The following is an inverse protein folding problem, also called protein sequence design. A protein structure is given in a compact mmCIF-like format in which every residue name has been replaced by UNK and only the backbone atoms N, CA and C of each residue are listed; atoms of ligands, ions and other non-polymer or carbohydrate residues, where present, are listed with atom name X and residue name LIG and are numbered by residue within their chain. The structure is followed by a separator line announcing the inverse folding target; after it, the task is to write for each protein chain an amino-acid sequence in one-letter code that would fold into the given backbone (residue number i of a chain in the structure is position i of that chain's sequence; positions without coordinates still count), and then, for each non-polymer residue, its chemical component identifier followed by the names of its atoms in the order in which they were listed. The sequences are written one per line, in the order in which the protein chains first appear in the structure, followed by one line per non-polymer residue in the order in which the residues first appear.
data_IF_556500840427
#
_entry.id   IF_556500840427
#
_cell.length_a   1.000
_cell.length_b   1.000
_cell.length_c   1.000
_cell.angle_alpha   90.00
_cell.angle_beta   90.00
_cell.angle_gamma   90.00
#
_symmetry.space_group_name_H-M   'P 1'
#
loop_
_entity.id
_entity.type
_entity.pdbx_description
1 polymer ?
#
# COMPACT_ATOMS: atom_id res chain seq x y z
N UNK A 1 7.65 17.69 -3.78
CA UNK A 1 6.37 16.95 -3.49
C UNK A 1 5.87 15.78 -4.80
N UNK A 2 5.31 16.61 -5.47
CA UNK A 2 4.42 15.98 -6.34
C UNK A 2 5.49 15.00 -7.01
N UNK A 3 6.82 15.54 -7.41
CA UNK A 3 7.53 14.08 -7.99
C UNK A 3 7.70 13.38 -7.06
N UNK A 4 7.92 13.12 -5.88
CA UNK A 4 8.08 11.87 -4.94
C UNK A 4 6.94 11.28 -5.26
N UNK A 5 5.17 11.88 -4.91
CA UNK A 5 4.55 10.98 -5.13
C UNK A 5 4.55 10.46 -6.41
N UNK A 6 4.76 11.14 -7.72
CA UNK A 6 4.99 10.45 -9.09
C UNK A 6 5.93 9.12 -8.82
N UNK A 7 7.07 9.36 -8.37
CA UNK A 7 8.25 7.83 -8.54
C UNK A 7 7.52 6.67 -7.94
N UNK A 8 7.09 6.90 -6.32
CA UNK A 8 6.23 5.99 -5.79
C UNK A 8 5.23 5.61 -6.63
N UNK A 9 4.31 5.96 -7.17
CA UNK A 9 3.53 5.05 -7.77
C UNK A 9 4.16 4.30 -9.31
N UNK A 10 5.05 5.20 -9.97
CA UNK A 10 6.11 4.16 -10.76
C UNK A 10 6.72 3.00 -10.06
N UNK A 11 7.15 2.93 -9.37
CA UNK A 11 7.84 2.08 -8.65
C UNK A 11 6.87 0.95 -8.49
N UNK A 12 5.59 1.44 -7.99
CA UNK A 12 4.97 0.35 -7.48
C UNK A 12 4.23 -0.43 -8.80
N UNK A 13 4.09 0.70 -9.85
CA UNK A 13 4.00 -0.27 -11.19
C UNK A 13 4.51 -0.90 -11.62
N UNK A 14 5.87 -0.67 -11.81
CA UNK A 14 6.74 -1.18 -12.58
C UNK A 14 6.98 -2.59 -11.80
N UNK A 15 6.92 -2.70 -10.43
CA UNK A 15 6.72 -4.05 -9.49
C UNK A 15 6.09 -4.86 -9.73
N UNK A 16 4.58 -4.30 -9.94
CA UNK A 16 3.39 -4.96 -10.43
C UNK A 16 3.73 -5.84 -11.90
N UNK A 17 4.26 -4.93 -12.96
CA UNK A 17 4.33 -5.07 -14.34
C UNK A 17 5.44 -6.02 -14.35
N UNK A 18 6.50 -5.91 -13.79
CA UNK A 18 7.83 -6.45 -13.71
C UNK A 18 7.40 -8.25 -13.00
N UNK A 19 6.86 -7.90 -11.71
CA UNK A 19 6.40 -9.56 -11.31
C UNK A 19 5.12 -10.07 -12.21
N UNK A 20 4.37 -9.74 -12.45
CA UNK A 20 3.78 -10.44 -13.63
C UNK A 20 4.46 -10.90 -14.72
N UNK A 21 5.09 -9.76 -15.78
CA UNK A 21 6.10 -10.05 -16.64
C UNK A 21 7.07 -10.88 -15.95
N UNK A 22 7.37 -11.71 -15.13
CA UNK A 22 8.57 -12.65 -14.82
C UNK A 22 7.50 -13.45 -14.89
N UNK A 23 6.67 -14.02 -14.00
CA UNK A 23 5.60 -15.13 -14.22
C UNK A 23 5.33 -15.55 -15.94
N UNK A 24 5.00 -14.92 -15.93
CA UNK A 24 4.26 -15.04 -17.29
C UNK A 24 5.32 -15.43 -18.74
N UNK A 25 6.60 -15.06 -18.17
CA UNK A 25 7.93 -15.44 -19.34
C UNK A 25 8.51 -16.68 -18.93
N UNK A 26 8.39 -16.98 -17.31
CA UNK A 26 8.68 -18.63 -16.94
C UNK A 26 7.67 -19.60 -17.47
N UNK A 27 6.64 -18.82 -17.29
CA UNK A 27 5.40 -19.78 -17.92
C UNK A 27 5.41 -20.45 -19.20
N UNK A 28 5.79 -19.42 -20.03
CA UNK A 28 6.15 -18.92 -21.26
C UNK A 28 7.75 -20.15 -21.86
N UNK A 29 8.63 -20.32 -21.04
CA UNK A 29 9.90 -20.94 -21.65
C UNK A 29 9.65 -22.16 -20.94
N UNK A 30 9.00 -22.45 -20.21
CA UNK A 30 8.18 -24.02 -19.31
C UNK A 30 7.31 -25.12 -21.12
N UNK A 31 6.65 -23.98 -21.15
CA UNK A 31 5.99 -24.25 -22.63
C UNK A 31 6.68 -24.92 -23.86
N UNK A 32 7.38 -23.70 -24.22
CA UNK A 32 8.29 -23.60 -25.52
C UNK A 32 9.01 -25.05 -25.47
N UNK A 33 9.86 -25.49 -24.03
CA UNK A 33 10.52 -26.67 -24.12
C UNK A 33 9.85 -28.32 -23.99
N UNK A 34 8.71 -28.10 -24.02
CA UNK A 34 7.73 -29.56 -23.88
C UNK A 34 7.52 -29.64 -25.27
N UNK A 35 7.68 -30.75 -26.04
CA UNK A 35 7.26 -31.20 -26.98
C UNK A 35 5.98 -32.03 -27.14
N UNK A 36 5.41 -32.41 -28.03
CA UNK A 36 4.39 -32.39 -28.09
C UNK A 36 4.36 -34.58 -27.15
N UNK A 37 3.13 -34.20 -26.33
CA UNK A 37 3.25 -34.67 -25.51
C UNK A 37 4.00 -35.12 -24.19
N UNK A 38 4.35 -33.74 -23.73
CA UNK A 38 5.31 -32.67 -22.62
C UNK A 38 6.54 -33.97 -22.32
N UNK A 39 7.54 -34.52 -22.73
CA UNK A 39 8.15 -34.88 -22.57
C UNK A 39 9.53 -33.97 -22.85
N UNK A 40 10.50 -33.69 -21.92
CA UNK A 40 11.61 -33.04 -21.92
C UNK A 40 12.72 -34.16 -22.40
N UNK A 41 12.96 -33.16 -23.57
CA UNK A 41 14.37 -34.24 -24.06
C UNK A 41 15.52 -33.67 -23.94
N UNK A 42 16.04 -33.59 -22.57
CA UNK A 42 17.19 -33.16 -22.37
C UNK A 42 18.82 -34.25 -22.83
N UNK A 43 19.60 -33.80 -23.72
CA UNK A 43 21.61 -34.41 -23.62
C UNK A 43 21.90 -34.28 -22.51
N UNK A 44 21.94 -33.52 -21.61
CA UNK A 44 22.51 -33.60 -20.60
C UNK A 44 21.70 -33.23 -18.77
N UNK A 45 22.08 -34.48 -18.19
CA UNK A 45 21.34 -34.34 -16.76
C UNK A 45 21.00 -32.90 -15.84
N UNK A 46 22.53 -32.35 -16.33
CA UNK A 46 23.20 -31.06 -15.28
C UNK A 46 22.61 -30.23 -16.01
N UNK A 47 22.74 -29.78 -17.24
CA UNK A 47 21.79 -28.78 -18.05
C UNK A 47 19.89 -28.80 -17.23
N UNK A 48 19.49 -29.76 -17.50
CA UNK A 48 17.94 -29.84 -16.83
C UNK A 48 17.97 -29.30 -15.36
N UNK A 49 18.43 -29.70 -14.55
CA UNK A 49 18.84 -29.06 -12.88
C UNK A 49 18.93 -27.84 -12.95
N UNK A 50 19.76 -27.55 -13.50
CA UNK A 50 20.83 -25.67 -13.32
C UNK A 50 18.97 -24.99 -13.63
N UNK A 51 18.29 -25.44 -15.43
CA UNK A 51 17.39 -25.01 -15.67
C UNK A 51 16.26 -24.94 -14.65
N UNK A 52 15.55 -26.30 -14.37
CA UNK A 52 14.35 -26.25 -13.76
C UNK A 52 14.63 -25.88 -11.87
N UNK A 53 16.00 -25.73 -11.42
CA UNK A 53 15.88 -24.57 -10.73
C UNK A 53 15.90 -23.19 -10.45
N UNK A 54 16.57 -22.98 -11.82
CA UNK A 54 16.17 -21.53 -12.10
C UNK A 54 14.95 -20.49 -12.51
N UNK A 55 13.93 -21.88 -13.25
CA UNK A 55 12.63 -21.42 -13.46
C UNK A 55 12.02 -21.51 -11.95
N UNK A 56 12.50 -22.81 -10.99
CA UNK A 56 11.66 -22.56 -9.71
C UNK A 56 11.93 -21.41 -9.13
N UNK A 57 13.34 -21.04 -8.86
CA UNK A 57 13.90 -19.72 -8.32
C UNK A 57 12.83 -18.52 -8.76
N UNK A 58 12.61 -18.63 -9.96
CA UNK A 58 12.01 -16.92 -10.75
C UNK A 58 10.60 -17.16 -9.84
N UNK A 59 9.85 -18.05 -10.22
CA UNK A 59 8.66 -18.80 -9.96
C UNK A 59 8.56 -18.06 -8.20
N UNK A 60 9.50 -18.57 -7.21
CA UNK A 60 9.72 -18.24 -6.22
C UNK A 60 9.56 -16.83 -5.64
N UNK A 61 10.83 -15.88 -6.41
CA UNK A 61 10.94 -14.68 -6.35
C UNK A 61 9.73 -13.98 -6.56
N UNK A 62 8.97 -14.06 -7.44
CA UNK A 62 7.77 -13.47 -8.40
C UNK A 62 6.70 -13.28 -7.24
N UNK A 63 6.57 -14.05 -5.91
CA UNK A 63 5.88 -13.56 -5.32
C UNK A 63 6.31 -12.37 -4.29
N UNK A 64 6.74 -12.61 -3.46
CA UNK A 64 7.53 -11.56 -2.34
C UNK A 64 7.51 -10.21 -3.67
N UNK A 65 7.81 -10.15 -4.63
CA UNK A 65 7.74 -8.71 -5.40
C UNK A 65 6.51 -8.54 -5.88
N UNK A 66 5.67 -9.27 -6.34
CA UNK A 66 4.08 -8.40 -5.86
C UNK A 66 3.66 -8.17 -5.17
N UNK A 67 3.89 -8.80 -3.98
CA UNK A 67 3.45 -8.67 -2.60
C UNK A 67 3.56 -7.36 -2.18
N UNK A 68 5.11 -6.78 -2.04
CA UNK A 68 5.82 -5.81 -2.05
C UNK A 68 4.88 -4.14 -3.38
N UNK A 69 4.84 -4.88 -4.75
CA UNK A 69 4.64 -3.68 -5.59
C UNK A 69 2.77 -3.46 -4.72
N UNK A 70 2.12 -4.84 -4.79
CA UNK A 70 0.45 -4.65 -3.96
C UNK A 70 0.25 -3.20 -2.37
N UNK A 71 1.77 -3.95 -1.88
CA UNK A 71 1.52 -3.20 -0.40
C UNK A 71 2.19 -1.55 -0.26
N UNK A 72 2.92 -1.60 -1.61
CA UNK A 72 3.59 0.29 -1.34
C UNK A 72 2.26 1.11 -2.30
N UNK A 73 1.27 0.34 -3.06
CA UNK A 73 0.65 1.13 -3.52
C UNK A 73 -0.79 0.76 -2.64
N UNK A 74 -1.24 0.16 -1.67
CA UNK A 74 -2.04 -0.03 -0.87
C UNK A 74 -1.96 1.14 -0.10
N UNK A 75 -0.47 1.24 0.90
CA UNK A 75 -0.04 2.59 1.99
C UNK A 75 -0.84 3.55 1.03
N UNK A 76 0.29 3.69 -0.13
CA UNK A 76 -0.05 5.08 -0.72
C UNK A 76 -1.27 5.57 -0.95
N UNK A 77 -2.66 4.55 -1.28
CA UNK A 77 -3.51 4.77 -1.44
C UNK A 77 -4.29 5.10 0.09
N UNK A 78 -4.26 4.37 0.95
CA UNK A 78 -4.38 5.13 2.69
C UNK A 78 -4.11 6.74 2.91
N UNK A 79 -2.88 6.32 2.68
CA UNK A 79 -2.36 7.86 2.68
C UNK A 79 -3.02 9.07 1.96
N UNK A 80 -3.49 8.80 0.98
CA UNK A 80 -4.27 9.78 0.11
C UNK A 80 -5.12 10.33 0.44
N UNK A 81 -6.63 9.30 1.00
CA UNK A 81 -7.57 8.88 1.76
C UNK A 81 -7.74 10.13 3.12
N UNK A 82 -6.13 9.78 3.88
CA UNK A 82 -6.13 10.56 4.67
C UNK A 82 -5.92 12.09 4.76
N UNK A 83 -5.09 12.37 3.65
CA UNK A 83 -5.16 14.05 2.77
C UNK A 83 -6.31 14.45 2.29
N UNK A 84 -6.91 13.89 2.29
CA UNK A 84 -8.80 13.92 1.72
C UNK A 84 -9.62 14.76 2.89
N UNK A 85 -9.88 14.05 3.78
CA UNK A 85 -10.03 13.94 5.00
C UNK A 85 -9.60 15.53 5.41
N UNK A 86 -8.53 15.80 6.05
CA UNK A 86 -7.85 17.15 5.99
C UNK A 86 -8.40 17.99 5.50
N UNK A 87 -8.69 18.24 4.40
CA UNK A 87 -8.93 19.16 3.19
C UNK A 87 -10.75 20.06 3.66
N UNK A 88 -10.94 18.41 3.41
CA UNK A 88 -12.78 18.67 3.82
C UNK A 88 -12.97 19.56 5.11
N UNK A 89 -12.03 18.96 6.05
CA UNK A 89 -12.19 19.68 7.41
C UNK A 89 -12.02 20.87 7.61
N UNK A 90 -11.01 21.56 6.94
CA UNK A 90 -10.27 22.96 7.04
C UNK A 90 -11.66 23.65 5.88
N UNK A 91 -12.42 23.10 4.98
CA UNK A 91 -12.82 23.88 4.33
C UNK A 91 -14.48 23.90 5.15
N UNK A 92 -14.65 23.27 5.96
CA UNK A 92 -16.03 23.40 6.70
C UNK A 92 -15.49 24.40 7.94
N UNK A 93 -14.89 24.71 8.54
CA UNK A 93 -14.18 25.34 9.61
C UNK A 93 -14.07 26.79 8.80
N UNK A 94 -13.54 26.83 7.58
CA UNK A 94 -13.77 28.66 6.75
C UNK A 94 -15.07 28.98 6.49
N UNK A 95 -15.90 28.19 5.88
CA UNK A 95 -17.32 28.20 5.61
C UNK A 95 -18.31 28.73 7.49
N UNK A 96 -17.97 27.62 8.10
CA UNK A 96 -18.42 28.78 9.47
C UNK A 96 -17.84 29.65 10.64
N UNK A 97 -16.35 30.18 9.96
CA UNK A 97 -16.07 31.15 10.23
C UNK A 97 -16.11 32.71 9.37
N UNK A 98 -17.06 32.35 8.25
CA UNK A 98 -17.67 33.75 7.44
C UNK A 98 -19.36 33.18 7.66
N UNK A 99 -20.19 32.58 7.96
CA UNK A 99 -21.13 32.68 8.42
C UNK A 99 -21.75 33.04 9.90
N UNK A 100 -20.90 34.03 10.68
CA UNK A 100 -20.40 34.64 11.67
C UNK A 100 -19.66 36.39 11.76
N UNK A 101 -20.35 36.67 10.73
CA UNK A 101 -19.88 38.35 10.62
C UNK A 101 -19.68 39.05 11.72
N UNK A 102 -20.42 39.08 12.93
CA UNK A 102 -20.55 39.40 14.20
C UNK A 102 -19.42 39.15 15.27
N UNK A 103 -19.63 37.49 15.16
CA UNK A 103 -17.98 36.66 16.44
C UNK A 103 -16.75 38.06 16.17
N UNK A 104 -16.47 38.46 15.56
CA UNK A 104 -14.66 39.33 15.56
C UNK A 104 -14.79 39.79 16.57
N UNK A 105 -15.98 40.71 16.94
CA UNK A 105 -15.58 41.76 17.79
C UNK A 105 -16.28 41.48 19.47
N UNK A 106 -16.01 40.70 19.91
CA UNK A 106 -16.63 39.87 21.50
C UNK A 106 -15.28 38.93 22.05
N UNK A 107 -14.24 39.39 21.86
CA UNK A 107 -12.95 38.61 22.96
C UNK A 107 -12.22 39.58 23.11
N UNK A 108 -12.93 40.33 24.56
CA UNK A 108 -11.80 40.66 25.80
C UNK A 108 -11.02 39.29 26.30
N UNK A 109 -10.06 39.65 26.44
CA UNK A 109 -8.59 38.53 26.80
C UNK A 109 -9.21 38.71 28.70
N UNK A 110 -9.69 37.04 28.89
CA UNK A 110 -9.52 36.25 30.55
C UNK A 110 -9.27 35.04 29.53
N UNK A 111 -8.01 34.98 30.37
CA UNK A 111 -7.93 33.75 31.55
C UNK A 111 -8.37 32.02 31.16
N UNK A 112 -7.39 30.82 31.32
CA UNK A 112 -7.55 29.82 32.03
C UNK A 112 -7.52 29.08 30.87
N UNK A 113 -6.43 27.91 31.00
CA UNK A 113 -5.71 27.14 32.26
C UNK A 113 -6.99 26.35 32.45
N UNK A 114 -7.19 25.42 31.68
CA UNK A 114 -7.84 23.67 32.01
C UNK A 114 -8.72 23.44 30.80
N UNK A 115 -8.49 22.31 30.05
CA UNK A 115 -8.26 20.81 31.00
C UNK A 115 -7.25 20.06 30.22
N UNK A 116 -6.22 19.34 29.96
CA UNK A 116 -5.88 18.68 29.24
C UNK A 116 -6.43 17.20 30.21
N UNK A 117 -7.79 16.91 29.91
CA UNK A 117 -7.80 15.96 30.04
C UNK A 117 -7.78 14.36 29.33
N UNK A 118 -6.89 13.79 29.20
CA UNK A 118 -6.68 12.55 29.12
C UNK A 118 -7.52 11.48 29.05
N UNK A 119 -8.32 10.75 28.75
CA UNK A 119 -8.88 9.84 28.88
C UNK A 119 -8.29 8.04 29.43
N UNK A 120 -8.61 8.14 30.26
CA UNK A 120 -7.62 6.46 30.73
C UNK A 120 -8.62 5.88 29.84
N UNK A 121 -7.53 4.50 29.59
CA UNK A 121 -8.01 3.49 29.26
C UNK A 121 -9.16 2.79 30.04
N UNK A 122 -9.87 1.87 29.63
CA UNK A 122 -10.70 0.86 30.28
C UNK A 122 -10.27 -0.07 31.71
N UNK A 123 -11.56 0.03 32.95
CA UNK A 123 -11.24 -1.07 33.47
C UNK A 123 -13.15 -1.26 33.73
N UNK A 124 -12.94 -3.26 33.47
CA UNK A 124 -13.79 -3.88 33.69
C UNK A 124 -14.47 -3.80 35.04
N UNK A 125 -15.70 -3.87 35.13
CA UNK A 125 -16.48 -3.93 36.43
C UNK A 125 -17.72 -4.64 35.51
N UNK A 126 -17.91 -6.16 35.36
CA UNK A 126 -18.53 -7.72 36.17
C UNK A 126 -19.49 -6.95 37.46
N UNK A 127 -20.68 -7.20 37.42
CA UNK A 127 -21.50 -7.78 38.16
C UNK A 127 -22.28 -6.50 38.55
N UNK A 128 -23.96 -6.41 38.19
CA UNK A 128 -25.14 -6.30 38.24
C UNK A 128 -25.93 -7.30 38.02
N UNK A 129 -26.45 -7.98 39.06
CA UNK A 129 -27.97 -8.40 39.21
C UNK A 129 -27.58 -10.30 38.66
#
# INVERSE_FOLDING_TARGET
MFWQDVFIVSVGICLLVGGFGLRVWVERKRFYRRGPGGLQHFSRYSKAVLISMGEGFLMFVSIPVMILGMLILFLWSIYLIDRGKYKIKDSDQTEKSQADPKAHFLVPAEKGLSEKQICPIQKIHSLCT
#
